data_IF_819199448580
#
_entry.id   IF_819199448580
#
_cell.length_a   1.000
_cell.length_b   1.000
_cell.length_c   1.000
_cell.angle_alpha   90.00
_cell.angle_beta   90.00
_cell.angle_gamma   90.00
#
_symmetry.space_group_name_H-M   'P 1'
#
loop_
_entity.id
_entity.type
_entity.pdbx_description
1 polymer ?
#
# COMPACT_ATOMS: atom_id res chain seq x y z
N UNK A 1 53.90 -21.40 -33.26
CA UNK A 1 52.31 -22.18 -32.97
C UNK A 1 51.31 -21.54 -31.90
N UNK A 2 52.06 -20.80 -30.95
CA UNK A 2 51.36 -21.07 -29.42
C UNK A 2 51.04 -19.22 -29.12
N UNK A 3 51.53 -18.41 -30.08
CA UNK A 3 50.81 -16.82 -30.22
C UNK A 3 49.27 -16.77 -30.78
N UNK A 4 48.92 -17.82 -31.38
CA UNK A 4 47.77 -17.44 -31.85
C UNK A 4 46.49 -18.12 -31.62
N UNK A 5 46.49 -19.29 -30.20
CA UNK A 5 45.56 -19.67 -29.46
C UNK A 5 45.05 -18.51 -28.27
N UNK A 6 45.99 -17.47 -28.18
CA UNK A 6 45.97 -16.50 -26.54
C UNK A 6 45.09 -14.94 -27.27
N UNK A 7 44.94 -14.95 -28.60
CA UNK A 7 44.00 -13.67 -29.16
C UNK A 7 42.65 -13.96 -29.05
N UNK A 8 42.29 -14.89 -29.75
CA UNK A 8 41.12 -15.60 -30.07
C UNK A 8 40.23 -15.66 -28.34
N UNK A 9 40.79 -16.10 -27.48
CA UNK A 9 40.02 -15.88 -25.84
C UNK A 9 39.91 -14.82 -25.23
N UNK A 10 40.78 -13.63 -25.76
CA UNK A 10 40.26 -12.56 -25.04
C UNK A 10 39.30 -11.73 -25.33
N UNK A 11 38.87 -11.84 -26.95
CA UNK A 11 37.64 -10.90 -27.45
C UNK A 11 36.55 -11.65 -27.01
N UNK A 12 36.72 -13.10 -27.16
CA UNK A 12 35.13 -13.64 -26.46
C UNK A 12 35.19 -13.56 -25.10
N UNK A 13 35.94 -13.74 -24.12
CA UNK A 13 35.67 -13.12 -22.84
C UNK A 13 35.03 -11.33 -22.68
N UNK A 14 35.89 -10.54 -23.22
CA UNK A 14 35.31 -9.38 -23.44
C UNK A 14 34.10 -9.46 -24.11
N UNK A 15 33.39 -9.69 -25.05
CA UNK A 15 32.34 -10.20 -25.13
C UNK A 15 31.34 -10.92 -24.73
N UNK A 16 31.69 -11.36 -23.59
CA UNK A 16 30.71 -12.44 -22.34
C UNK A 16 30.61 -11.47 -21.18
N UNK A 17 31.72 -10.70 -20.76
CA UNK A 17 31.68 -9.86 -19.92
C UNK A 17 30.95 -8.37 -20.16
N UNK A 18 31.32 -7.96 -21.42
CA UNK A 18 30.11 -6.73 -21.97
C UNK A 18 28.08 -7.07 -21.64
N UNK A 19 28.19 -8.35 -22.25
CA UNK A 19 26.63 -8.92 -21.98
C UNK A 19 26.12 -9.37 -20.77
N UNK A 20 27.04 -9.81 -19.99
CA UNK A 20 26.47 -9.63 -18.55
C UNK A 20 26.34 -8.74 -17.99
N UNK A 21 27.09 -7.59 -18.11
CA UNK A 21 27.18 -6.57 -17.39
C UNK A 21 25.61 -5.71 -17.90
N UNK A 22 25.41 -5.44 -19.07
CA UNK A 22 23.80 -5.05 -19.68
C UNK A 22 23.17 -6.16 -19.51
N UNK A 23 22.87 -7.35 -19.12
CA UNK A 23 21.84 -8.00 -18.26
C UNK A 23 21.20 -7.91 -17.18
N UNK A 24 22.39 -7.55 -15.75
CA UNK A 24 22.47 -6.98 -15.07
C UNK A 24 21.60 -5.51 -14.90
N UNK A 25 22.40 -4.67 -15.81
CA UNK A 25 21.35 -3.31 -15.67
C UNK A 25 20.31 -3.26 -16.02
N UNK A 26 19.85 -4.47 -16.62
CA UNK A 26 18.26 -4.05 -17.09
C UNK A 26 17.28 -4.88 -15.79
N UNK A 27 17.64 -5.15 -14.63
CA UNK A 27 17.07 -6.10 -13.77
C UNK A 27 16.75 -4.93 -12.76
N UNK A 28 17.22 -3.49 -12.46
CA UNK A 28 16.93 -2.99 -11.33
C UNK A 28 15.34 -2.64 -12.35
N UNK A 29 14.39 -3.09 -11.45
CA UNK A 29 13.10 -3.12 -11.37
C UNK A 29 13.27 -2.15 -10.14
N UNK A 30 13.58 -0.64 -10.46
CA UNK A 30 13.18 -0.12 -8.72
C UNK A 30 11.73 -0.37 -8.60
N UNK A 31 11.62 -0.62 -7.70
CA UNK A 31 9.73 -0.90 -6.86
C UNK A 31 9.95 0.49 -6.81
N UNK A 32 8.94 0.91 -7.31
CA UNK A 32 8.13 2.57 -7.16
C UNK A 32 8.06 2.23 -5.86
N UNK A 33 8.23 3.06 -4.65
CA UNK A 33 7.16 3.37 -3.36
C UNK A 33 5.98 3.26 -3.41
N UNK A 34 4.94 2.90 -2.88
CA UNK A 34 3.89 3.07 -2.95
C UNK A 34 3.33 4.73 -2.29
N UNK A 35 2.88 5.28 -3.15
CA UNK A 35 2.42 6.56 -2.78
C UNK A 35 1.39 6.75 -1.02
N UNK A 36 1.92 7.44 -0.29
CA UNK A 36 1.19 7.51 0.81
C UNK A 36 0.00 8.87 0.72
N UNK A 37 -1.28 8.28 1.16
CA UNK A 37 -1.79 9.47 1.31
C UNK A 37 -2.70 9.67 2.80
N UNK A 38 -2.77 11.23 2.98
CA UNK A 38 -3.41 11.36 4.20
C UNK A 38 -4.90 11.09 4.18
N UNK A 39 -5.32 11.11 5.95
CA UNK A 39 -6.84 10.64 5.74
C UNK A 39 -6.57 11.62 6.94
N UNK A 40 -7.80 12.00 7.29
CA UNK A 40 -8.73 12.51 8.47
C UNK A 40 -10.32 12.47 8.95
N UNK A 41 -10.51 11.82 9.46
CA UNK A 41 -11.79 10.88 9.69
C UNK A 41 -12.73 11.65 10.71
N UNK A 42 -13.68 12.49 10.44
CA UNK A 42 -14.55 13.05 11.74
C UNK A 42 -16.43 12.44 11.58
N UNK A 43 -16.04 11.09 12.37
CA UNK A 43 -17.57 10.82 12.14
C UNK A 43 -18.31 10.88 13.35
N UNK A 44 -19.81 11.53 12.77
CA UNK A 44 -21.09 11.96 13.50
C UNK A 44 -21.30 10.43 14.55
N UNK A 45 -21.81 10.06 14.21
CA UNK A 45 -21.68 8.60 14.85
C UNK A 45 -22.35 7.07 13.82
N UNK A 46 -23.55 6.65 14.97
CA UNK A 46 -23.59 5.48 14.55
C UNK A 46 -24.54 5.57 12.84
N UNK A 47 -24.00 4.55 11.94
CA UNK A 47 -23.85 4.86 10.93
C UNK A 47 -23.99 5.68 9.82
N UNK A 48 -22.86 6.80 10.51
CA UNK A 48 -22.19 7.73 9.73
C UNK A 48 -20.67 6.92 9.19
N UNK A 49 -19.71 7.45 7.98
CA UNK A 49 -18.86 7.14 7.99
C UNK A 49 -18.18 8.28 6.35
N UNK A 50 -16.47 8.09 6.63
CA UNK A 50 -16.14 8.72 5.85
C UNK A 50 -15.07 8.17 5.18
N UNK A 51 -14.47 8.71 3.76
CA UNK A 51 -13.44 8.23 3.00
C UNK A 51 -12.48 8.82 2.50
N UNK A 52 -11.36 8.24 2.50
CA UNK A 52 -9.87 9.09 1.92
C UNK A 52 -9.70 8.28 0.84
N UNK A 53 -9.79 8.76 -0.45
CA UNK A 53 -9.58 7.69 -1.94
C UNK A 53 -7.80 7.84 -1.96
N UNK A 54 -7.55 6.79 -2.78
CA UNK A 54 -6.31 6.65 -3.76
C UNK A 54 -6.23 5.95 -4.65
N UNK A 55 -5.21 5.64 -5.46
CA UNK A 55 -5.10 4.89 -6.53
C UNK A 55 -3.85 3.17 -5.88
N UNK A 56 -4.45 2.06 -6.16
CA UNK A 56 -3.70 1.08 -6.16
C UNK A 56 -2.57 1.26 -7.03
N UNK A 57 -1.32 1.05 -6.10
CA UNK A 57 0.03 1.14 -7.23
C UNK A 57 1.06 0.30 -6.50
N UNK A 58 0.21 -0.79 -6.10
CA UNK A 58 1.47 -1.91 -6.12
C UNK A 58 0.70 -3.01 -5.96
N UNK A 59 1.14 -4.65 -6.23
CA UNK A 59 0.44 -5.56 -6.08
C UNK A 59 0.53 -6.17 -4.13
N UNK A 60 0.48 -5.23 -3.65
CA UNK A 60 0.18 -5.76 -2.17
C UNK A 60 -0.69 -6.60 -2.20
N UNK A 61 -0.98 -7.51 -1.20
CA UNK A 61 -2.42 -8.31 -0.46
C UNK A 61 -3.26 -7.06 1.01
N UNK A 62 -2.24 -6.31 1.30
CA UNK A 62 -2.70 -6.03 1.85
C UNK A 62 -1.73 -4.06 1.80
N UNK A 63 -3.20 -3.23 2.64
CA UNK A 63 -2.94 -1.85 2.78
C UNK A 63 -2.61 -1.52 4.26
N UNK A 64 -1.47 -0.23 4.29
CA UNK A 64 -0.85 -0.22 5.50
C UNK A 64 -1.41 1.09 6.23
N UNK A 65 -1.58 1.09 6.96
CA UNK A 65 -2.46 2.39 7.88
C UNK A 65 -1.39 2.91 8.99
N UNK A 66 -0.98 3.83 9.12
CA UNK A 66 -0.29 4.51 9.81
C UNK A 66 -1.16 5.76 10.90
N UNK A 67 -1.72 5.58 11.60
CA UNK A 67 -2.50 6.84 12.83
C UNK A 67 -1.33 7.34 13.49
N UNK A 68 -1.91 8.69 13.38
CA UNK A 68 -0.85 10.14 14.03
C UNK A 68 -0.85 9.88 15.50
N UNK A 69 0.01 10.05 15.62
CA UNK A 69 0.28 10.26 17.19
C UNK A 69 -0.33 11.18 18.11
N UNK A 70 -0.85 11.81 17.52
CA UNK A 70 -1.89 13.01 17.86
C UNK A 70 -3.25 12.69 18.16
N UNK A 71 -3.26 11.33 17.27
CA UNK A 71 -5.25 10.71 17.39
C UNK A 71 -5.34 10.39 18.79
N UNK A 72 -6.19 10.66 19.40
CA UNK A 72 -7.12 10.40 19.93
C UNK A 72 -8.52 10.16 20.35
N UNK A 73 -8.88 8.99 19.32
CA UNK A 73 -10.69 8.90 19.61
C UNK A 73 -10.49 8.61 20.50
N UNK A 74 -12.14 9.46 20.86
CA UNK A 74 -13.32 9.47 21.92
C UNK A 74 -13.55 7.96 21.77
N UNK A 75 -13.92 7.48 21.00
CA UNK A 75 -14.15 6.11 20.52
C UNK A 75 -13.56 5.31 19.43
N UNK A 76 -13.89 3.53 19.63
CA UNK A 76 -13.11 3.17 18.25
C UNK A 76 -13.80 3.36 16.98
N UNK A 77 -12.83 3.80 16.32
CA UNK A 77 -12.72 3.42 15.24
C UNK A 77 -12.37 2.57 14.01
N UNK A 78 -13.13 1.71 13.30
CA UNK A 78 -13.20 0.45 12.58
C UNK A 78 -12.58 1.63 11.05
N UNK A 79 -11.78 0.56 10.85
CA UNK A 79 -10.92 1.06 9.39
C UNK A 79 -10.79 -0.09 8.30
N UNK A 80 -11.22 -0.03 6.45
CA UNK A 80 -11.14 -1.14 6.29
C UNK A 80 -11.10 -0.40 4.69
N UNK A 81 -10.67 -1.50 3.68
CA UNK A 81 -10.53 0.03 2.29
C UNK A 81 -12.15 -1.03 1.77
N UNK A 82 -12.44 -0.15 0.88
CA UNK A 82 -13.44 -0.41 -0.04
C UNK A 82 -13.30 -0.09 -1.42
N UNK A 83 -13.79 -0.47 -2.35
CA UNK A 83 -14.35 -0.12 -4.29
C UNK A 83 -14.92 1.54 -4.29
N UNK A 84 -15.71 1.68 -3.41
CA UNK A 84 -16.60 2.70 -3.52
C UNK A 84 -16.54 4.11 -2.16
N UNK A 85 -16.72 4.89 -2.65
CA UNK A 85 -16.81 5.75 -1.33
C UNK A 85 -18.47 6.31 -1.64
N UNK A 86 -19.18 5.47 -1.66
CA UNK A 86 -20.68 5.95 -1.41
C UNK A 86 -21.54 4.84 -0.57
N UNK A 87 -22.19 5.31 0.52
CA UNK A 87 -23.04 4.76 1.52
C UNK A 87 -22.14 3.79 2.26
N UNK A 88 -22.48 2.67 2.53
CA UNK A 88 -22.05 1.61 3.44
C UNK A 88 -20.99 0.78 2.43
N UNK A 89 -20.54 1.15 1.33
CA UNK A 89 -19.33 0.67 0.07
C UNK A 89 -18.55 -0.59 1.01
N UNK A 90 -18.79 -1.56 -0.18
CA UNK A 90 -18.61 -3.08 -0.20
C UNK A 90 -17.31 -2.92 0.40
N UNK A 91 -16.92 -3.30 1.61
CA UNK A 91 -15.07 -3.52 2.47
C UNK A 91 -15.20 -4.80 1.40
N UNK A 92 -13.60 -4.46 1.33
CA UNK A 92 -12.43 -5.14 0.36
C UNK A 92 -11.45 -5.75 0.94
N UNK A 93 -11.53 -5.76 2.45
CA UNK A 93 -10.17 -5.89 3.30
C UNK A 93 -10.77 -6.25 4.52
N UNK A 94 -10.01 -7.13 5.84
CA UNK A 94 -10.24 -7.36 7.24
C UNK A 94 -10.45 -5.64 7.64
N UNK A 95 -10.82 -5.83 8.50
CA UNK A 95 -11.61 -4.97 9.17
C UNK A 95 -10.52 -4.06 10.60
N UNK A 96 -9.79 -3.11 10.65
CA UNK A 96 -8.84 -2.62 11.72
C UNK A 96 -9.54 -1.52 13.20
N UNK A 97 -9.12 -2.31 13.91
CA UNK A 97 -10.18 -1.37 15.19
C UNK A 97 -8.81 -0.19 15.74
N UNK A 98 -8.91 0.57 15.66
CA UNK A 98 -8.05 1.90 16.50
C UNK A 98 -9.23 2.49 17.85
N UNK A 99 -8.90 2.02 18.70
CA UNK A 99 -9.37 2.33 19.96
C UNK A 99 -8.58 3.67 20.60
N UNK A 100 -8.62 4.31 22.00
CA UNK A 100 -8.14 5.32 22.19
C UNK A 100 -6.77 5.20 22.64
N UNK A 101 -5.49 5.94 22.62
CA UNK A 101 -4.25 5.61 22.70
C UNK A 101 -3.58 5.28 21.44
N UNK A 102 -4.45 5.16 19.72
CA UNK A 102 -3.51 4.44 19.27
C UNK A 102 -2.58 4.96 18.59
N UNK A 103 -0.88 5.43 18.73
CA UNK A 103 -0.33 5.61 17.96
C UNK A 103 0.71 4.36 17.39
N UNK A 104 0.12 3.72 16.42
CA UNK A 104 0.95 2.44 15.73
C UNK A 104 0.42 2.20 14.56
N UNK A 105 1.18 2.07 13.87
CA UNK A 105 0.88 1.11 12.36
C UNK A 105 0.05 -0.43 12.45
N UNK A 106 -0.66 0.14 11.83
CA UNK A 106 -1.82 -1.33 11.30
C UNK A 106 -1.71 -1.48 9.91
N UNK A 107 -2.14 -2.90 9.91
CA UNK A 107 -2.04 -3.47 8.57
C UNK A 107 -3.71 -3.66 7.84
N UNK A 108 -4.17 -3.45 7.06
CA UNK A 108 -5.90 -4.56 6.33
C UNK A 108 -5.60 -5.32 5.30
N UNK A 109 -5.47 -6.74 5.43
CA UNK A 109 -5.53 -7.88 4.46
C UNK A 109 -6.65 -7.53 3.33
N UNK A 110 -6.23 -7.68 2.23
CA UNK A 110 -7.53 -8.19 1.25
C UNK A 110 -8.33 -8.70 1.36
N UNK A 111 -9.58 -8.79 0.97
CA UNK A 111 -10.02 -10.34 0.92
C UNK A 111 -9.82 -10.70 -0.57
N UNK A 112 -9.50 -11.98 -0.41
CA UNK A 112 -8.60 -12.94 -1.81
C UNK A 112 -9.46 -12.77 -3.12
N UNK A 113 -11.24 -12.64 -2.63
CA UNK A 113 -12.09 -12.44 -3.95
C UNK A 113 -12.48 -11.11 -3.70
N UNK A 114 -11.71 -10.31 -3.55
CA UNK A 114 -11.60 -8.37 -3.87
C UNK A 114 -10.52 -7.77 -3.83
N UNK A 115 -9.58 -8.49 -4.53
CA UNK A 115 -8.50 -7.64 -3.34
C UNK A 115 -7.93 -6.86 -5.13
N UNK A 116 -7.86 -5.60 -5.00
CA UNK A 116 -7.60 -4.20 -5.83
C UNK A 116 -6.34 -4.86 -6.72
N UNK A 117 -6.43 -4.34 -7.87
CA UNK A 117 -5.62 -4.74 -9.10
C UNK A 117 -5.01 -2.85 -9.10
N UNK A 118 -3.87 -3.25 -9.24
CA UNK A 118 -2.87 -2.32 -10.15
C UNK A 118 -3.76 -1.21 -10.69
N UNK A 119 -3.62 -0.35 -10.86
CA UNK A 119 -4.75 1.44 -11.05
C UNK A 119 -6.06 1.25 -10.51
N UNK A 120 -6.18 0.19 -9.63
CA UNK A 120 -7.83 0.93 -9.29
C UNK A 120 -8.10 1.83 -7.99
N UNK A 121 -9.12 2.60 -8.32
CA UNK A 121 -9.22 3.62 -7.26
C UNK A 121 -9.59 2.79 -5.95
N UNK A 122 -9.25 3.15 -5.07
CA UNK A 122 -9.25 2.31 -3.96
C UNK A 122 -9.45 4.00 -2.70
N UNK A 123 -10.55 3.23 -1.57
CA UNK A 123 -11.12 3.96 -0.54
C UNK A 123 -10.64 3.24 0.91
N UNK A 124 -9.96 4.20 1.76
CA UNK A 124 -10.09 3.98 3.24
C UNK A 124 -11.53 4.32 3.94
N UNK A 125 -12.13 3.62 4.48
CA UNK A 125 -13.43 3.66 5.05
C UNK A 125 -13.31 4.17 6.11
N UNK A 126 -13.42 4.91 6.79
CA UNK A 126 -13.94 5.01 8.37
C UNK A 126 -15.01 5.18 8.94
N UNK A 127 -15.51 4.63 10.26
CA UNK A 127 -16.59 4.23 10.77
C UNK A 127 -16.97 3.97 12.14
N UNK A 128 -17.96 4.69 12.83
CA UNK A 128 -17.72 4.11 14.12
C UNK A 128 -18.93 3.31 14.72
N UNK A 129 -19.05 2.95 15.70
CA UNK A 129 -20.38 2.00 15.87
C UNK A 129 -21.23 2.69 17.37
N UNK A 130 -20.19 3.71 17.89
CA UNK A 130 -20.98 4.58 18.91
C UNK A 130 -21.03 6.33 18.42
N UNK A 131 -20.74 7.07 19.57
CA UNK A 131 -20.94 8.34 19.46
C UNK A 131 -19.80 9.08 18.48
N UNK A 132 -19.95 10.13 18.17
CA UNK A 132 -18.79 11.02 17.38
C UNK A 132 -17.79 10.37 17.59
N UNK A 133 -16.37 10.82 17.09
CA UNK A 133 -15.51 10.68 16.99
C UNK A 133 -14.46 11.06 16.13
N UNK A 134 -13.19 11.32 16.19
CA UNK A 134 -12.07 11.46 15.31
C UNK A 134 -10.93 10.96 14.96
N UNK A 135 -10.40 10.61 13.73
CA UNK A 135 -9.31 9.65 14.02
C UNK A 135 -8.39 10.67 12.41
N UNK A 136 -7.11 10.91 12.35
CA UNK A 136 -5.97 11.09 11.51
C UNK A 136 -4.71 10.50 11.08
N UNK A 137 -4.03 10.38 10.05
CA UNK A 137 -2.91 9.53 9.66
C UNK A 137 -2.88 9.44 8.10
N UNK A 138 -1.89 8.54 7.97
CA UNK A 138 -1.36 8.21 6.24
C UNK A 138 -2.20 6.79 6.33
N UNK A 139 -2.22 6.40 5.09
CA UNK A 139 -2.39 5.30 4.53
C UNK A 139 -1.63 4.91 3.16
N UNK A 140 -1.50 3.59 3.07
CA UNK A 140 -0.90 3.40 1.95
C UNK A 140 -1.40 1.66 1.17
N UNK A 141 -2.40 2.25 0.07
CA UNK A 141 -3.47 0.93 -0.27
C UNK A 141 -2.21 -0.43 -1.16
#
# INVERSE_FOLDING_TARGET
>A
KICYIMKVNKQRIIKAIVVSVIAASALSVTAAAASTYWFSFSVSGIGDCEYSGAIKETDNTSCSIMVDGGSSPSYPIYLATSSTNKGQGTINSSTVTVSSNATRKYSASYLSSKTPHYGDPIYLKGWTGYYSTSLEGTWQP
#
